data_IF_415749846157
#
_entry.id   IF_415749846157
#
_cell.length_a   1.000
_cell.length_b   1.000
_cell.length_c   1.000
_cell.angle_alpha   90.00
_cell.angle_beta   90.00
_cell.angle_gamma   90.00
#
_symmetry.space_group_name_H-M   'P 1'
#
loop_
_entity.id
_entity.type
_entity.pdbx_description
1 polymer ?
#
# COMPACT_ATOMS: atom_id res chain seq x y z
N UNK A 1 -3.85 -9.29 -40.37
CA UNK A 1 -3.81 -9.46 -38.67
C UNK A 1 -3.44 -8.37 -38.06
N UNK A 2 -5.20 -8.12 -37.67
CA UNK A 2 -5.04 -6.75 -36.54
C UNK A 2 -4.48 -7.05 -35.13
N UNK A 3 -2.85 -6.06 -35.06
CA UNK A 3 -2.62 -6.09 -33.89
C UNK A 3 -3.54 -5.29 -33.18
N UNK A 4 -4.17 -6.33 -31.60
CA UNK A 4 -4.62 -5.95 -30.58
C UNK A 4 -4.11 -4.63 -30.07
N UNK A 5 -4.21 -3.63 -29.98
CA UNK A 5 -3.90 -2.50 -29.04
C UNK A 5 -4.11 -2.91 -27.23
N UNK A 6 -2.83 -2.91 -27.08
CA UNK A 6 -2.42 -3.34 -25.85
C UNK A 6 -2.04 -2.00 -25.23
N UNK A 7 -3.20 -1.78 -23.81
CA UNK A 7 -2.71 -0.88 -23.09
C UNK A 7 -1.93 -1.09 -21.83
N UNK A 8 -0.89 -0.53 -21.89
CA UNK A 8 0.16 -1.18 -20.52
C UNK A 8 0.09 0.17 -19.57
N UNK A 9 -0.35 -0.54 -18.35
CA UNK A 9 -0.36 -0.24 -16.77
C UNK A 9 0.56 -0.44 -15.94
N UNK A 10 1.60 0.47 -15.47
CA UNK A 10 2.23 0.06 -14.08
C UNK A 10 1.70 0.44 -12.87
N UNK A 11 1.93 -0.40 -11.91
CA UNK A 11 1.73 -0.16 -10.66
C UNK A 11 2.72 -0.58 -9.92
N UNK A 12 2.79 0.10 -8.13
CA UNK A 12 3.83 -0.23 -7.63
C UNK A 12 2.86 -0.42 -6.43
N UNK A 13 3.44 -1.37 -5.37
CA UNK A 13 3.19 -1.50 -4.03
C UNK A 13 3.94 -1.36 -2.90
N UNK A 14 3.19 -0.54 -2.11
CA UNK A 14 5.01 -0.30 -1.31
C UNK A 14 4.11 0.06 0.31
N UNK A 15 4.75 -0.76 1.51
CA UNK A 15 4.04 -0.51 2.74
C UNK A 15 5.61 0.64 3.12
N UNK A 16 5.70 1.66 3.29
CA UNK A 16 6.41 2.39 4.06
C UNK A 16 6.80 2.71 5.29
N UNK A 17 6.74 1.77 6.06
CA UNK A 17 6.72 1.43 7.74
C UNK A 17 6.58 3.05 8.07
N UNK A 18 5.83 3.13 9.27
CA UNK A 18 5.27 3.83 10.05
C UNK A 18 6.81 4.42 10.60
N UNK A 19 7.92 3.48 10.88
CA UNK A 19 9.17 4.64 11.56
C UNK A 19 9.63 3.52 13.19
N UNK A 20 7.74 2.96 13.71
CA UNK A 20 8.59 2.72 14.73
C UNK A 20 8.02 1.30 15.11
N UNK A 21 8.34 0.45 15.81
CA UNK A 21 7.79 -0.61 16.68
C UNK A 21 6.87 -0.25 17.90
N UNK A 22 5.68 -0.21 17.61
CA UNK A 22 4.61 0.10 18.39
C UNK A 22 3.98 -1.20 20.02
N UNK A 23 5.02 -2.46 20.08
CA UNK A 23 4.91 -2.55 20.83
C UNK A 23 5.18 -2.38 22.59
N UNK A 24 5.71 -1.62 22.12
CA UNK A 24 5.84 -1.06 23.75
C UNK A 24 4.89 -0.61 24.33
N UNK A 25 4.44 0.03 23.78
CA UNK A 25 3.35 1.02 24.08
C UNK A 25 1.72 -0.04 24.04
N UNK A 26 1.41 -1.16 23.09
CA UNK A 26 0.83 -2.10 23.74
C UNK A 26 0.45 -2.56 24.47
N UNK A 27 1.91 -3.35 25.19
CA UNK A 27 2.11 -3.89 26.12
C UNK A 27 2.52 -2.97 27.59
N UNK A 28 2.37 -2.13 27.34
CA UNK A 28 2.63 -1.15 28.19
C UNK A 28 1.53 -0.60 29.84
N UNK A 29 1.56 -0.40 31.27
CA UNK A 29 0.16 -0.30 31.96
C UNK A 29 0.33 1.03 31.74
N UNK A 30 -0.58 1.67 32.30
CA UNK A 30 -0.95 2.99 32.13
C UNK A 30 -0.22 4.05 33.12
N UNK A 31 0.57 3.27 33.98
CA UNK A 31 1.75 3.95 34.82
C UNK A 31 2.89 3.96 33.55
N UNK A 32 2.99 3.16 33.02
CA UNK A 32 4.01 3.05 31.53
C UNK A 32 3.84 4.01 30.34
N UNK A 33 3.00 4.35 29.81
CA UNK A 33 2.54 5.04 29.36
C UNK A 33 3.63 5.96 28.73
N UNK A 34 3.66 6.99 29.36
CA UNK A 34 4.22 8.41 28.86
C UNK A 34 5.85 7.74 28.32
N UNK A 35 6.66 7.14 29.23
CA UNK A 35 7.23 6.61 29.23
C UNK A 35 7.63 5.53 27.38
N UNK A 36 6.72 5.16 27.74
CA UNK A 36 6.82 3.77 26.25
C UNK A 36 6.56 4.74 25.10
N UNK A 37 5.61 5.78 25.32
CA UNK A 37 5.52 6.95 24.16
C UNK A 37 6.66 7.46 23.31
N UNK A 38 7.37 7.67 24.57
CA UNK A 38 9.10 8.51 24.37
C UNK A 38 10.11 7.50 23.79
N UNK A 39 10.03 6.29 24.21
CA UNK A 39 11.04 5.61 23.54
C UNK A 39 10.51 5.15 22.01
N UNK A 40 9.19 5.23 21.61
CA UNK A 40 8.58 4.57 20.32
C UNK A 40 8.84 6.21 19.50
N UNK A 41 8.41 7.34 19.80
CA UNK A 41 8.81 8.48 19.37
C UNK A 41 10.08 8.66 19.03
N UNK A 42 11.17 7.85 19.92
CA UNK A 42 12.55 8.34 19.67
C UNK A 42 13.08 7.21 18.33
N UNK A 43 12.08 5.87 18.52
CA UNK A 43 13.00 5.36 17.19
C UNK A 43 11.96 5.54 16.51
N UNK A 44 10.85 6.45 16.17
CA UNK A 44 10.47 7.37 15.00
C UNK A 44 11.54 8.13 14.51
N UNK A 45 11.65 9.26 15.31
CA UNK A 45 12.72 9.90 14.53
C UNK A 45 14.26 9.05 14.53
N UNK A 46 14.69 8.31 14.80
CA UNK A 46 16.01 7.79 14.40
C UNK A 46 15.95 6.70 13.06
N UNK A 47 14.51 6.54 12.91
CA UNK A 47 14.23 5.89 11.46
C UNK A 47 13.66 6.76 10.08
N UNK A 48 14.42 8.22 10.56
CA UNK A 48 13.87 9.19 9.88
C UNK A 48 13.50 9.42 8.51
N UNK A 49 12.29 9.31 8.43
CA UNK A 49 11.54 9.10 7.42
C UNK A 49 12.00 10.15 6.15
N UNK A 50 12.20 11.86 6.60
CA UNK A 50 12.84 12.41 5.81
C UNK A 50 13.40 12.30 4.69
N UNK A 51 14.91 11.21 5.29
CA UNK A 51 16.21 10.43 3.90
C UNK A 51 15.75 9.39 3.64
N UNK A 52 14.90 9.11 4.20
CA UNK A 52 14.31 7.38 3.57
C UNK A 52 13.23 7.81 2.32
N UNK A 53 12.44 8.84 2.58
CA UNK A 53 11.78 9.20 1.52
C UNK A 53 12.72 9.80 0.42
N UNK A 54 14.16 9.96 0.63
CA UNK A 54 14.67 10.11 -0.93
C UNK A 54 14.97 9.06 -1.21
N UNK A 55 15.38 7.91 -0.65
CA UNK A 55 15.51 6.32 -1.22
C UNK A 55 14.60 6.17 -1.78
N UNK A 56 12.93 6.22 -1.37
CA UNK A 56 11.63 5.68 -1.51
C UNK A 56 11.46 5.99 -2.95
N UNK A 57 11.65 8.08 -3.19
CA UNK A 57 11.73 8.24 -4.38
C UNK A 57 12.56 8.36 -5.07
N UNK A 58 14.34 7.40 -5.60
CA UNK A 58 14.84 7.12 -6.05
C UNK A 58 14.59 5.92 -6.62
N UNK A 59 13.81 4.75 -5.96
CA UNK A 59 13.29 3.92 -6.22
C UNK A 59 12.71 3.94 -7.15
N UNK A 60 11.04 4.58 -6.70
CA UNK A 60 10.19 5.01 -7.36
C UNK A 60 10.42 5.63 -9.31
N UNK A 61 11.16 6.91 -9.21
CA UNK A 61 12.31 7.44 -10.35
C UNK A 61 12.44 6.10 -11.02
N UNK A 62 13.19 5.22 -10.73
CA UNK A 62 13.24 4.07 -11.72
C UNK A 62 12.55 3.37 -12.51
N UNK A 63 11.14 2.75 -11.54
CA UNK A 63 10.08 2.51 -12.23
C UNK A 63 9.38 2.63 -12.53
N UNK A 64 8.92 4.63 -11.99
CA UNK A 64 7.91 4.92 -12.99
C UNK A 64 6.61 4.68 -13.08
N UNK A 65 6.11 4.15 -11.75
CA UNK A 65 4.75 3.44 -12.08
C UNK A 65 3.82 4.76 -12.06
N UNK A 66 2.61 3.97 -12.71
CA UNK A 66 1.54 4.88 -13.32
C UNK A 66 0.41 5.20 -11.88
N UNK A 67 0.63 3.96 -11.19
CA UNK A 67 -0.40 3.86 -9.89
C UNK A 67 0.67 3.51 -9.05
N UNK A 68 0.50 4.10 -7.62
CA UNK A 68 0.97 3.49 -6.53
C UNK A 68 0.26 3.49 -5.29
N UNK A 69 0.32 2.26 -5.05
CA UNK A 69 -0.35 1.99 -3.35
C UNK A 69 0.39 1.81 -2.22
N UNK A 70 0.12 2.70 -1.61
CA UNK A 70 0.66 2.79 -0.09
C UNK A 70 0.10 2.61 1.06
N UNK A 71 1.11 1.63 1.75
CA UNK A 71 0.48 1.27 3.25
C UNK A 71 1.37 1.88 4.27
N UNK A 72 0.67 2.15 5.26
CA UNK A 72 1.63 3.59 6.36
C UNK A 72 2.49 4.49 5.87
N UNK A 73 1.57 4.94 5.10
CA UNK A 73 1.83 6.61 4.90
C UNK A 73 1.50 7.32 6.03
N UNK A 74 2.23 7.58 6.59
CA UNK A 74 1.52 8.21 8.41
C UNK A 74 1.20 9.10 8.02
N UNK A 75 0.99 9.91 8.96
CA UNK A 75 0.62 11.25 9.64
C UNK A 75 1.61 11.27 11.26
N UNK A 76 2.40 11.56 11.71
CA UNK A 76 3.06 12.33 12.97
C UNK A 76 2.73 13.59 13.24
N UNK A 77 2.37 13.64 14.37
CA UNK A 77 1.96 15.14 15.24
C UNK A 77 3.16 14.91 16.58
N UNK A 78 4.15 15.95 16.34
CA UNK A 78 4.70 15.93 17.98
C UNK A 78 4.10 17.22 18.41
N UNK A 79 3.25 17.57 19.86
CA UNK A 79 2.32 18.57 19.95
C UNK A 79 2.82 19.26 21.90
N UNK A 80 3.74 20.28 21.07
CA UNK A 80 4.72 20.90 22.22
C UNK A 80 3.86 21.99 22.97
N UNK A 81 3.18 21.94 24.16
CA UNK A 81 2.46 22.81 24.99
C UNK A 81 3.44 24.33 24.35
N UNK A 82 2.13 25.20 24.47
CA UNK A 82 2.91 26.76 24.45
C UNK A 82 3.91 27.06 23.20
N UNK A 83 4.27 26.01 22.38
CA UNK A 83 5.58 26.27 21.78
C UNK A 83 4.94 25.65 20.06
N UNK A 84 4.44 24.96 19.95
CA UNK A 84 3.60 24.71 18.44
C UNK A 84 3.57 22.96 18.14
N UNK A 85 3.49 22.83 16.52
CA UNK A 85 2.95 21.12 16.46
C UNK A 85 4.31 21.29 15.27
N UNK A 86 5.12 20.08 15.81
CA UNK A 86 6.14 19.67 14.38
C UNK A 86 5.04 18.18 13.84
N UNK A 87 4.70 18.47 12.57
CA UNK A 87 4.14 17.28 11.82
C UNK A 87 5.38 16.87 10.47
N UNK A 88 4.91 15.26 11.28
CA UNK A 88 5.70 14.68 9.96
C UNK A 88 4.53 13.37 9.07
N UNK A 89 4.49 14.45 7.91
CA UNK A 89 3.51 13.91 6.55
C UNK A 89 4.25 13.13 5.95
N UNK A 90 4.13 11.94 5.47
CA UNK A 90 4.71 10.79 4.71
C UNK A 90 4.31 11.36 3.13
N UNK A 91 3.27 11.36 3.09
CA UNK A 91 2.55 11.72 1.68
C UNK A 91 3.20 12.76 1.26
N UNK A 92 3.46 14.00 2.15
CA UNK A 92 3.52 15.01 1.60
C UNK A 92 5.40 15.38 1.28
N UNK A 93 6.18 14.82 2.68
CA UNK A 93 7.49 14.49 2.37
C UNK A 93 7.62 13.58 0.66
N UNK A 94 7.50 12.65 0.19
CA UNK A 94 7.50 11.84 0.00
C UNK A 94 7.01 12.37 -1.80
N UNK A 95 5.60 13.26 -2.06
CA UNK A 95 5.87 14.02 -3.28
C UNK A 95 6.67 15.02 -3.52
N UNK A 96 7.13 15.69 -2.54
CA UNK A 96 8.19 17.08 -2.66
C UNK A 96 9.06 16.00 -2.91
N UNK A 97 9.45 14.94 -2.25
CA UNK A 97 10.72 14.58 -3.12
C UNK A 97 10.75 13.83 -4.89
N UNK A 98 10.02 13.15 -4.53
CA UNK A 98 9.11 12.71 -6.30
C UNK A 98 9.28 14.10 -7.18
N UNK A 99 8.76 15.23 -6.99
CA UNK A 99 9.00 16.32 -7.43
C UNK A 99 10.06 16.67 -7.72
N UNK A 100 10.53 16.85 -6.86
CA UNK A 100 12.42 17.50 -7.20
C UNK A 100 13.32 16.30 -8.15
N UNK A 101 12.85 14.90 -8.43
CA UNK A 101 13.03 14.31 -9.13
C UNK A 101 12.47 14.55 -10.99
N UNK A 102 11.75 15.31 -10.64
CA UNK A 102 11.05 15.72 -11.93
C UNK A 102 9.40 14.64 -12.10
N UNK A 103 9.02 14.36 -10.92
CA UNK A 103 7.97 13.14 -10.86
C UNK A 103 6.93 13.81 -10.95
N UNK A 104 5.35 13.83 -10.92
CA UNK A 104 4.42 14.40 -10.26
C UNK A 104 3.73 13.28 -10.21
N UNK A 105 3.42 13.26 -9.16
CA UNK A 105 2.10 12.31 -8.30
C UNK A 105 0.99 13.32 -7.43
N UNK A 106 -0.24 12.57 -7.70
CA UNK A 106 -1.51 13.43 -6.80
C UNK A 106 -1.42 12.41 -5.95
N UNK A 107 -2.93 12.66 -4.77
CA UNK A 107 -3.10 11.59 -4.50
C UNK A 107 -4.48 11.66 -4.92
N UNK A 108 -4.67 9.97 -5.22
CA UNK A 108 -5.47 9.94 -6.32
C UNK A 108 -7.52 9.97 -5.31
N UNK A 109 -6.76 9.01 -4.27
CA UNK A 109 -7.71 8.31 -3.08
C UNK A 109 -6.83 8.10 -1.85
N UNK A 110 -7.48 8.26 -0.60
CA UNK A 110 -6.70 8.02 0.86
C UNK A 110 -7.54 7.67 1.72
N UNK A 111 -7.51 6.43 2.36
CA UNK A 111 -8.33 5.69 3.67
C UNK A 111 -7.28 6.34 4.94
N UNK A 112 -8.55 6.89 5.62
CA UNK A 112 -7.46 6.87 7.37
C UNK A 112 -7.83 6.03 8.32
N UNK A 113 -7.40 5.50 8.88
CA UNK A 113 -7.44 4.26 9.93
C UNK A 113 -7.02 4.79 11.39
N UNK A 114 -6.48 4.00 12.44
CA UNK A 114 -6.47 4.06 13.46
C UNK A 114 -6.13 5.24 13.69
N UNK A 115 -5.97 6.03 15.07
CA UNK A 115 -5.91 7.58 15.15
C UNK A 115 -5.47 7.44 16.82
N UNK A 116 -4.13 7.84 16.88
CA UNK A 116 -4.26 7.75 18.83
C UNK A 116 -3.24 8.95 18.97
N UNK A 117 -3.65 10.01 20.22
CA UNK A 117 -3.00 10.75 21.08
C UNK A 117 -2.70 10.27 22.24
N UNK A 118 -1.60 10.30 22.52
CA UNK A 118 -1.08 9.88 24.30
C UNK A 118 0.39 11.35 24.19
N UNK A 119 0.04 10.96 25.88
CA UNK A 119 1.17 12.18 26.17
C UNK A 119 2.89 11.25 25.91
N UNK A 120 3.61 11.70 26.36
CA UNK A 120 5.42 11.57 26.51
C UNK A 120 5.79 11.64 27.73
N UNK A 121 6.85 11.52 28.22
CA UNK A 121 7.20 11.68 29.47
C UNK A 121 8.08 12.84 29.84
N UNK A 122 7.98 14.29 28.79
CA UNK A 122 8.25 15.48 28.04
C UNK A 122 7.27 16.30 28.33
N UNK A 123 5.88 16.04 28.88
CA UNK A 123 4.95 16.54 28.75
C UNK A 123 4.28 17.35 27.33
N UNK A 124 4.91 16.73 26.36
CA UNK A 124 4.65 16.65 25.05
C UNK A 124 3.13 15.83 24.75
N UNK A 125 2.44 16.07 23.75
CA UNK A 125 1.41 14.70 23.22
C UNK A 125 2.22 14.59 21.60
N UNK A 126 1.93 12.95 21.67
CA UNK A 126 2.15 12.29 20.39
C UNK A 126 1.11 11.91 19.54
N UNK A 127 1.21 12.13 18.27
CA UNK A 127 -0.41 11.98 17.51
C UNK A 127 0.07 11.17 16.60
N UNK A 128 -0.33 9.79 16.28
CA UNK A 128 -0.43 8.99 14.89
C UNK A 128 -1.44 9.01 14.52
N UNK A 129 -1.79 9.26 13.11
CA UNK A 129 -3.11 8.62 12.32
C UNK A 129 -2.62 8.26 11.18
N UNK A 130 -2.68 6.62 11.32
CA UNK A 130 -2.27 5.39 10.20
C UNK A 130 -3.18 5.80 8.58
N UNK A 131 -2.73 5.93 7.82
CA UNK A 131 -2.94 6.11 6.19
C UNK A 131 -2.62 5.06 5.41
N UNK A 132 -3.69 4.71 4.58
CA UNK A 132 -2.93 4.16 3.09
C UNK A 132 -4.05 5.09 1.87
N UNK A 133 -3.03 5.06 1.01
CA UNK A 133 -2.84 6.28 -0.25
C UNK A 133 -2.81 5.51 -1.71
N UNK A 134 -3.70 6.00 -2.37
CA UNK A 134 -3.50 5.77 -3.87
C UNK A 134 -2.44 6.98 -4.57
N UNK A 135 -1.38 7.21 -5.21
CA UNK A 135 -1.09 7.87 -6.16
C UNK A 135 -1.11 7.56 -7.47
N UNK A 136 -1.17 8.76 -8.05
CA UNK A 136 -1.58 8.54 -9.22
C UNK A 136 -0.31 9.70 -10.34
N UNK A 137 -0.13 9.08 -11.28
CA UNK A 137 1.11 9.73 -11.70
C UNK A 137 0.23 10.75 -12.86
N UNK A 138 0.64 12.51 -13.06
CA UNK A 138 0.33 13.54 -13.27
C UNK A 138 0.67 12.94 -15.08
N UNK A 139 2.19 12.74 -15.11
CA UNK A 139 2.42 13.06 -16.68
C UNK A 139 1.81 12.18 -17.95
N UNK A 140 1.25 11.08 -17.43
CA UNK A 140 0.47 9.97 -18.49
C UNK A 140 -1.22 10.20 -18.06
N UNK A 141 -1.78 10.04 -19.49
CA UNK A 141 -3.48 10.73 -19.40
C UNK A 141 -3.72 9.61 -19.02
N UNK A 142 -4.09 9.69 -17.41
CA UNK A 142 -5.25 8.75 -16.40
C UNK A 142 -5.97 10.26 -16.22
N UNK A 143 -7.48 9.41 -16.55
CA UNK A 143 -8.04 9.85 -15.44
C UNK A 143 -8.91 9.28 -14.63
N UNK A 144 -8.98 9.59 -13.40
CA UNK A 144 -10.01 9.11 -12.13
C UNK A 144 -11.17 9.95 -12.65
N UNK A 145 -12.08 8.68 -12.38
CA UNK A 145 -13.15 9.10 -12.83
C UNK A 145 -14.10 8.66 -11.45
N UNK A 146 -13.62 7.89 -10.43
CA UNK A 146 -14.54 7.61 -9.46
C UNK A 146 -13.27 7.24 -8.33
N UNK A 147 -13.86 7.57 -7.11
CA UNK A 147 -13.11 7.40 -5.80
C UNK A 147 -13.56 7.10 -4.94
N UNK A 148 -13.57 5.82 -4.05
CA UNK A 148 -14.10 5.44 -2.87
C UNK A 148 -13.11 5.08 -1.84
N UNK A 149 -13.89 5.44 -0.49
CA UNK A 149 -12.73 4.86 0.76
C UNK A 149 -13.71 4.51 1.90
N UNK A 150 -13.60 3.49 2.30
CA UNK A 150 -14.66 2.57 3.41
C UNK A 150 -12.99 1.72 4.72
N UNK A 151 -13.73 2.36 6.19
CA UNK A 151 -13.21 1.53 6.82
C UNK A 151 -13.52 0.44 6.41
N UNK A 152 -13.04 -0.96 7.35
CA UNK A 152 -13.29 -2.03 7.89
C UNK A 152 -14.90 -2.22 9.01
N UNK A 153 -15.82 -3.18 8.52
CA UNK A 153 -16.51 -2.71 10.01
C UNK A 153 -16.00 -3.58 11.00
N UNK A 154 -15.38 -5.01 10.63
CA UNK A 154 -14.59 -5.62 11.75
C UNK A 154 -13.04 -4.96 12.02
N UNK A 155 -12.80 -4.96 12.86
CA UNK A 155 -11.18 -4.39 13.12
C UNK A 155 -10.76 -5.21 14.29
N UNK A 156 -9.59 -5.17 14.83
CA UNK A 156 -8.86 -5.42 15.83
C UNK A 156 -9.36 -4.39 17.23
N UNK A 157 -9.56 -5.19 18.71
CA UNK A 157 -9.82 -3.96 19.75
C UNK A 157 -8.62 -4.70 20.80
N UNK A 158 -7.62 -3.76 20.84
CA UNK A 158 -6.64 -4.02 21.86
C UNK A 158 -6.56 -2.97 23.49
N UNK A 159 -6.48 -3.08 24.19
CA UNK A 159 -6.05 -2.39 25.34
C UNK A 159 -4.91 -1.85 24.80
N UNK A 160 -4.94 -0.27 25.46
CA UNK A 160 -3.97 0.76 25.36
C UNK A 160 -3.95 0.85 26.85
N UNK A 161 -3.04 1.02 27.59
CA UNK A 161 -3.32 1.97 28.96
C UNK A 161 -4.72 1.39 29.63
N UNK A 162 -4.83 0.37 29.64
CA UNK A 162 -6.58 -0.63 30.18
C UNK A 162 -7.86 0.32 29.22
N UNK A 163 -7.65 1.14 28.23
CA UNK A 163 -8.48 1.22 27.55
C UNK A 163 -9.08 0.36 25.72
N UNK A 164 -9.69 0.01 25.63
CA UNK A 164 -10.26 -0.26 24.79
C UNK A 164 -10.15 0.49 23.36
N UNK A 165 -8.75 0.43 22.45
CA UNK A 165 -8.43 0.48 21.25
C UNK A 165 -8.69 -0.21 19.73
N UNK A 166 -9.24 0.28 19.36
CA UNK A 166 -9.83 -0.36 17.60
C UNK A 166 -8.36 0.20 17.07
N UNK A 167 -7.98 -0.76 16.22
CA UNK A 167 -6.82 -0.76 15.60
C UNK A 167 -7.88 -0.76 14.09
N UNK A 168 -8.42 0.44 13.90
CA UNK A 168 -8.97 0.31 12.63
C UNK A 168 -8.33 0.67 11.21
N UNK A 169 -8.77 -0.18 10.37
CA UNK A 169 -8.37 -0.66 9.33
C UNK A 169 -9.42 -0.01 7.99
N UNK A 170 -8.86 -0.32 6.10
CA UNK A 170 -9.83 -0.04 5.78
C UNK A 170 -9.02 0.07 3.89
N UNK A 171 -9.96 0.64 3.43
CA UNK A 171 -9.39 0.48 1.80
C UNK A 171 -9.83 1.13 0.99
N UNK A 172 -8.79 1.51 -0.33
CA UNK A 172 -9.36 2.63 -1.36
C UNK A 172 -9.98 2.68 -2.62
N UNK A 173 -10.68 2.83 -3.21
CA UNK A 173 -10.42 2.94 -4.81
C UNK A 173 -10.56 3.35 -5.55
N UNK A 174 -10.03 3.70 -6.85
CA UNK A 174 -10.47 4.88 -7.93
C UNK A 174 -10.64 3.70 -9.59
N UNK A 175 -11.66 4.16 -10.04
CA UNK A 175 -11.56 3.74 -11.19
C UNK A 175 -10.80 4.69 -12.07
N UNK A 176 -10.41 4.24 -12.97
CA UNK A 176 -9.45 5.06 -13.82
C UNK A 176 -9.76 4.81 -15.45
N UNK A 177 -9.62 5.63 -16.11
CA UNK A 177 -10.00 6.23 -17.39
C UNK A 177 -8.47 5.91 -18.44
N UNK A 178 -8.60 5.28 -19.36
CA UNK A 178 -7.16 5.26 -20.02
C UNK A 178 -7.67 4.91 -21.57
N UNK A 179 -7.60 5.81 -22.53
CA UNK A 179 -7.89 5.72 -23.87
C UNK A 179 -9.05 4.84 -24.17
N UNK A 180 -10.09 5.73 -23.43
CA UNK A 180 -12.07 4.88 -23.33
C UNK A 180 -12.18 3.55 -22.46
N UNK A 181 -11.32 3.16 -21.86
CA UNK A 181 -11.09 2.13 -20.85
C UNK A 181 -11.17 2.25 -19.55
N UNK A 182 -12.01 1.41 -18.77
CA UNK A 182 -11.79 2.14 -17.25
C UNK A 182 -11.54 0.64 -17.00
N UNK A 183 -10.68 0.96 -15.91
CA UNK A 183 -10.59 -0.34 -14.71
C UNK A 183 -10.56 0.39 -13.28
N UNK A 184 -10.57 -0.64 -12.34
CA UNK A 184 -10.74 -0.53 -10.69
C UNK A 184 -9.38 -0.91 -10.07
N UNK A 185 -8.63 0.10 -9.58
CA UNK A 185 -7.90 -0.43 -8.64
C UNK A 185 -8.07 0.08 -6.84
N UNK A 186 -7.75 -1.29 -6.07
CA UNK A 186 -8.22 -0.99 -4.64
C UNK A 186 -6.69 -1.14 -4.21
N UNK A 187 -6.63 -0.29 -2.90
CA UNK A 187 -5.73 -0.53 -1.72
C UNK A 187 -5.57 -0.67 -0.31
N UNK A 188 -5.01 -1.29 0.04
CA UNK A 188 -5.80 -1.82 1.28
C UNK A 188 -4.36 -2.69 2.36
N UNK A 189 -4.68 -2.30 3.48
CA UNK A 189 -3.72 -2.95 4.44
C UNK A 189 -4.35 -3.95 5.41
N UNK A 190 -4.13 -5.32 5.54
CA UNK A 190 -4.88 -6.29 6.34
C UNK A 190 -4.66 -6.15 8.05
N UNK A 191 -4.93 -7.06 8.54
CA UNK A 191 -5.18 -7.03 9.90
C UNK A 191 -3.77 -8.05 10.45
N UNK A 192 -2.76 -8.14 10.61
CA UNK A 192 -1.08 -8.67 10.93
C UNK A 192 -2.16 -9.56 12.06
N UNK A 193 -2.35 -9.58 13.37
CA UNK A 193 -2.37 -9.79 14.61
C UNK A 193 -3.46 -11.28 14.39
N UNK A 194 -4.50 -11.25 14.04
CA UNK A 194 -5.57 -12.04 14.17
C UNK A 194 -6.20 -12.87 12.93
N UNK A 195 -6.29 -13.44 12.66
CA UNK A 195 -6.42 -14.29 11.35
C UNK A 195 -7.97 -14.10 10.93
N UNK A 196 -8.65 -14.58 11.84
CA UNK A 196 -10.18 -14.44 11.85
C UNK A 196 -10.72 -12.80 11.23
N UNK A 197 -10.05 -12.10 12.19
CA UNK A 197 -10.24 -10.51 11.41
C UNK A 197 -9.75 -9.97 10.23
N UNK A 198 -8.51 -10.61 9.92
CA UNK A 198 -8.05 -10.82 8.49
C UNK A 198 -8.87 -11.53 7.30
N UNK A 199 -9.44 -12.24 7.35
CA UNK A 199 -10.31 -12.92 7.12
C UNK A 199 -11.58 -12.39 6.61
N UNK A 200 -12.45 -12.11 7.76
CA UNK A 200 -13.22 -11.17 7.24
C UNK A 200 -13.05 -9.60 6.85
N UNK A 201 -12.21 -8.96 6.66
CA UNK A 201 -11.70 -7.92 6.40
C UNK A 201 -11.52 -8.50 5.04
N UNK A 202 -10.86 -9.15 4.05
CA UNK A 202 -10.60 -10.02 3.02
C UNK A 202 -11.90 -10.17 2.22
N UNK A 203 -12.93 -10.44 3.14
CA UNK A 203 -14.49 -10.46 2.88
C UNK A 203 -14.94 -9.19 2.56
N UNK A 204 -14.58 -8.42 2.98
CA UNK A 204 -15.53 -7.00 3.24
C UNK A 204 -14.71 -6.19 1.43
N UNK A 205 -13.62 -6.18 1.20
CA UNK A 205 -13.15 -6.50 -0.01
C UNK A 205 -13.78 -6.92 -0.91
N UNK A 206 -13.91 -8.29 -1.13
CA UNK A 206 -14.42 -9.29 -1.96
C UNK A 206 -15.83 -8.65 -2.54
N UNK A 207 -16.74 -8.44 -1.10
CA UNK A 207 -17.93 -8.65 -1.31
C UNK A 207 -18.54 -7.02 -1.61
N UNK A 208 -17.92 -5.59 -1.51
CA UNK A 208 -17.96 -4.36 -1.87
C UNK A 208 -17.46 -4.03 -2.88
N UNK A 209 -15.70 -3.65 -2.97
CA UNK A 209 -15.02 -2.65 -4.19
C UNK A 209 -14.94 -3.69 -5.14
N UNK A 210 -14.71 -5.08 -5.10
CA UNK A 210 -14.22 -6.27 -5.79
C UNK A 210 -15.84 -6.38 -6.56
N UNK A 211 -17.01 -5.88 -6.04
CA UNK A 211 -18.16 -6.87 -7.10
C UNK A 211 -18.30 -5.30 -7.91
N UNK A 212 -17.64 -6.01 -8.94
CA UNK A 212 -17.75 -4.76 -10.15
C UNK A 212 -17.16 -5.88 -11.31
N UNK A 213 -17.91 -5.40 -12.75
CA UNK A 213 -17.71 -6.23 -13.85
C UNK A 213 -15.91 -5.53 -14.68
N UNK A 214 -16.09 -4.40 -13.85
CA UNK A 214 -14.58 -4.00 -14.57
C UNK A 214 -13.27 -4.98 -14.09
N UNK A 215 -12.35 -4.56 -15.17
CA UNK A 215 -10.45 -5.24 -14.35
C UNK A 215 -10.49 -4.38 -13.30
N UNK A 216 -10.06 -5.29 -12.31
CA UNK A 216 -9.78 -5.04 -10.95
C UNK A 216 -8.11 -5.30 -10.62
N UNK A 217 -7.55 -4.23 -10.05
CA UNK A 217 -5.80 -4.67 -9.45
C UNK A 217 -5.82 -4.50 -8.04
N UNK A 218 -5.64 -4.97 -7.31
CA UNK A 218 -5.42 -5.05 -5.62
C UNK A 218 -4.07 -4.85 -5.50
N UNK A 219 -3.62 -3.99 -5.14
CA UNK A 219 -2.22 -3.32 -4.85
C UNK A 219 -2.34 -3.81 -2.81
N UNK A 220 -1.66 -4.42 -2.29
CA UNK A 220 -1.68 -4.39 -0.85
C UNK A 220 -0.87 -4.86 -0.01
N UNK A 221 -0.54 -4.92 1.37
CA UNK A 221 -0.40 -5.36 2.38
C UNK A 221 -0.99 -6.60 2.90
N UNK A 222 -0.96 -7.79 2.59
CA UNK A 222 -2.91 -8.77 3.15
C UNK A 222 -2.05 -9.49 4.02
N UNK A 223 -0.67 -9.03 4.72
CA UNK A 223 -0.49 -9.74 5.64
C UNK A 223 -0.58 -10.99 5.79
N UNK A 224 -0.55 -12.08 4.92
CA UNK A 224 -0.60 -13.29 4.08
C UNK A 224 0.56 -13.41 3.76
N UNK A 225 0.77 -15.01 4.01
CA UNK A 225 1.78 -15.72 2.91
C UNK A 225 1.08 -16.21 1.94
N UNK A 226 1.57 -16.38 0.85
CA UNK A 226 0.79 -17.52 -0.72
C UNK A 226 0.52 -18.79 0.30
N UNK A 227 -1.10 -19.42 -0.39
CA UNK A 227 -1.55 -20.21 0.01
C UNK A 227 -1.90 -20.62 1.26
N UNK A 228 -1.73 -19.55 2.10
CA UNK A 228 -2.55 -18.89 3.22
C UNK A 228 -3.79 -18.92 3.11
N UNK A 229 -4.70 -18.57 4.18
CA UNK A 229 -6.30 -19.12 4.00
C UNK A 229 -6.56 -18.05 3.26
N UNK A 230 -6.08 -16.50 4.25
CA UNK A 230 -6.36 -15.01 3.48
C UNK A 230 -5.94 -14.92 2.10
N UNK A 231 -4.80 -15.23 1.42
CA UNK A 231 -4.27 -14.98 0.11
C UNK A 231 -5.25 -16.58 -0.52
N UNK A 232 -5.64 -17.50 -0.35
CA UNK A 232 -6.63 -18.10 -1.14
C UNK A 232 -7.78 -17.65 -1.42
N UNK A 233 -8.29 -17.01 -0.16
CA UNK A 233 -9.53 -16.29 -0.54
C UNK A 233 -9.67 -15.26 -2.15
N UNK A 234 -8.65 -14.86 -2.07
CA UNK A 234 -8.50 -14.05 -3.25
C UNK A 234 -8.50 -14.80 -4.39
N UNK A 235 -7.42 -15.63 -4.49
CA UNK A 235 -7.58 -16.66 -5.79
C UNK A 235 -8.87 -17.38 -6.14
N UNK A 236 -9.41 -18.21 -5.23
CA UNK A 236 -10.78 -18.79 -5.19
C UNK A 236 -11.51 -17.62 -5.65
N UNK A 237 -11.31 -16.51 -5.70
CA UNK A 237 -12.28 -15.16 -6.13
C UNK A 237 -12.12 -14.90 -7.77
N UNK A 238 -11.20 -15.26 -7.98
CA UNK A 238 -11.07 -15.52 -9.29
C UNK A 238 -9.89 -14.15 -9.51
N UNK A 239 -8.83 -13.84 -8.61
CA UNK A 239 -7.82 -12.93 -8.89
C UNK A 239 -6.49 -13.92 -8.80
N UNK A 240 -5.65 -13.42 -10.00
CA UNK A 240 -4.11 -13.72 -10.02
C UNK A 240 -3.28 -13.14 -9.51
N UNK A 241 -2.04 -13.72 -8.62
CA UNK A 241 -1.05 -13.14 -7.82
C UNK A 241 -0.23 -12.46 -9.03
N UNK A 242 0.48 -11.71 -9.39
CA UNK A 242 1.27 -11.30 -10.60
C UNK A 242 2.50 -11.94 -10.24
N UNK A 243 3.12 -12.20 -9.37
CA UNK A 243 4.65 -12.13 -8.57
C UNK A 243 4.36 -14.02 -8.80
N UNK A 244 3.74 -14.49 -8.80
CA UNK A 244 3.28 -16.04 -9.34
C UNK A 244 3.01 -16.34 -10.49
N UNK A 245 2.99 -15.36 -11.40
CA UNK A 245 3.18 -15.21 -12.84
C UNK A 245 4.42 -15.22 -13.42
N UNK A 246 5.06 -14.00 -13.29
CA UNK A 246 5.69 -13.00 -13.51
C UNK A 246 6.94 -12.94 -13.22
N UNK A 247 6.74 -13.05 -11.64
CA UNK A 247 8.30 -12.58 -10.93
C UNK A 247 9.00 -13.47 -10.71
N UNK A 248 10.34 -13.42 -10.49
CA UNK A 248 11.49 -14.40 -10.39
C UNK A 248 12.22 -14.19 -8.50
N UNK A 249 12.34 -15.28 -8.88
CA UNK A 249 12.75 -16.29 -6.68
C UNK A 249 11.24 -15.41 -6.27
N UNK A 250 12.01 -15.95 -5.00
CA UNK A 250 10.25 -16.01 -3.75
C UNK A 250 10.06 -14.90 -3.71
N UNK A 251 10.38 -13.83 -3.90
CA UNK A 251 9.79 -12.43 -3.86
C UNK A 251 9.66 -11.94 -2.42
N UNK A 252 10.02 -11.90 -1.66
CA UNK A 252 10.25 -11.58 -0.29
C UNK A 252 10.46 -10.34 0.19
N UNK A 253 9.16 -9.56 0.90
CA UNK A 253 9.03 -8.30 0.64
C UNK A 253 8.85 -7.77 2.57
N UNK A 254 9.02 -8.33 3.35
CA UNK A 254 8.87 -8.32 4.67
C UNK A 254 9.86 -9.51 5.41
N UNK A 255 10.45 -8.67 6.63
CA UNK A 255 10.27 -7.27 7.12
C UNK A 255 12.17 -7.41 7.86
N UNK A 256 12.64 -6.03 7.37
CA UNK A 256 13.59 -5.77 7.81
C UNK A 256 13.49 -5.47 9.58
N UNK A 257 14.74 -5.41 10.04
CA UNK A 257 14.82 -4.47 11.29
C UNK A 257 14.29 -3.56 12.12
N UNK A 258 13.31 -3.33 13.14
CA UNK A 258 12.53 -2.18 13.40
C UNK A 258 13.48 -0.80 13.69
N UNK A 259 14.54 -0.93 13.44
CA UNK A 259 15.39 0.23 13.44
C UNK A 259 16.14 0.51 12.19
N UNK A 260 15.67 -0.29 11.04
CA UNK A 260 16.18 -0.76 9.80
C UNK A 260 17.71 -0.41 9.12
N UNK A 261 18.78 -1.22 10.42
CA UNK A 261 20.26 -1.13 10.51
C UNK A 261 20.78 -1.99 10.28
N UNK A 262 19.68 -3.22 9.79
CA UNK A 262 20.68 -4.44 9.67
C UNK A 262 21.38 -4.17 8.30
N UNK A 263 22.49 -5.16 8.65
CA UNK A 263 23.74 -4.97 8.08
C UNK A 263 23.17 -5.92 6.21
N UNK A 264 22.59 -6.44 6.70
CA UNK A 264 21.87 -7.99 5.99
C UNK A 264 20.61 -7.93 5.80
N UNK A 265 20.19 -8.17 4.23
CA UNK A 265 18.61 -8.05 4.34
C UNK A 265 18.13 -8.86 5.00
N UNK A 266 16.99 -8.93 5.90
CA UNK A 266 16.35 -9.90 6.34
C UNK A 266 14.68 -10.67 6.18
N UNK A 267 14.22 -9.82 4.97
CA UNK A 267 13.19 -10.22 4.34
C UNK A 267 13.16 -11.49 4.34
N UNK A 268 12.05 -12.29 4.57
CA UNK A 268 11.96 -13.44 4.34
C UNK A 268 10.70 -14.02 4.44
N UNK A 269 9.93 -13.19 3.85
CA UNK A 269 7.96 -13.87 4.26
C UNK A 269 7.74 -12.47 2.34
N UNK A 270 6.81 -13.38 1.72
CA UNK A 270 5.84 -12.34 0.87
C UNK A 270 4.59 -12.29 1.48
N UNK A 271 4.12 -11.15 1.63
CA UNK A 271 3.03 -10.17 1.95
C UNK A 271 2.22 -9.56 1.90
N UNK A 272 3.42 -8.63 0.79
CA UNK A 272 2.62 -7.52 -0.30
C UNK A 272 2.32 -8.11 -2.03
N UNK A 273 1.70 -8.02 -2.32
CA UNK A 273 0.99 -8.30 -3.69
C UNK A 273 0.34 -7.38 -4.61
N UNK A 274 0.39 -7.55 -5.61
CA UNK A 274 -0.41 -7.17 -6.86
C UNK A 274 -0.74 -8.17 -7.91
N UNK A 275 -2.31 -8.25 -7.32
CA UNK A 275 -3.39 -8.76 -7.80
C UNK A 275 -4.13 -8.59 -8.53
N UNK A 276 -4.52 -9.41 -9.87
CA UNK A 276 -5.62 -8.50 -10.68
C UNK A 276 -6.67 -9.45 -11.25
N UNK A 277 -7.88 -9.23 -11.59
CA UNK A 277 -9.05 -10.06 -12.19
C UNK A 277 -9.86 -9.25 -13.44
N UNK A 278 -9.86 -10.08 -14.35
CA UNK A 278 -10.69 -9.38 -15.72
C UNK A 278 -10.26 -8.33 -16.45
N UNK A 279 -9.22 -9.30 -17.51
CA UNK A 279 -8.78 -8.76 -18.63
C UNK A 279 -7.27 -7.80 -18.75
N UNK A 280 -6.81 -8.63 -17.93
CA UNK A 280 -5.21 -7.94 -17.69
C UNK A 280 -4.32 -9.18 -18.01
N UNK A 281 -3.26 -8.92 -19.00
CA UNK A 281 -2.26 -9.83 -18.82
C UNK A 281 -0.70 -9.43 -17.96
N UNK A 282 0.10 -10.09 -17.19
CA UNK A 282 1.13 -9.98 -16.89
C UNK A 282 2.59 -9.63 -17.04
N UNK A 283 2.75 -8.49 -17.33
CA UNK A 283 4.27 -8.78 -18.33
C UNK A 283 5.44 -9.03 -17.73
N UNK A 284 5.43 -8.32 -16.62
CA UNK A 284 6.65 -8.11 -15.06
C UNK A 284 6.39 -7.68 -14.28
N UNK A 285 7.17 -8.19 -12.99
CA UNK A 285 7.37 -7.66 -11.54
C UNK A 285 8.74 -7.66 -11.17
N UNK A 286 8.63 -7.10 -10.30
CA UNK A 286 10.10 -6.74 -9.79
C UNK A 286 9.96 -6.42 -8.06
N UNK A 287 11.17 -6.48 -7.11
CA UNK A 287 11.12 -6.28 -6.28
C UNK A 287 12.15 -4.74 -5.78
N UNK A 288 11.61 -3.77 -5.38
CA UNK A 288 12.44 -2.27 -5.33
C UNK A 288 12.70 -1.83 -3.55
N UNK A 289 13.55 -1.23 -3.84
CA UNK A 289 13.90 -1.20 -1.88
C UNK A 289 14.72 -2.41 -1.43
N UNK A 290 14.59 -3.09 -1.83
CA UNK A 290 15.05 -4.40 -1.24
C UNK A 290 17.05 -4.61 -1.44
N UNK A 291 17.50 -3.84 -2.19
CA UNK A 291 18.85 -4.26 -2.61
C UNK A 291 19.86 -3.25 -1.29
N UNK A 292 21.29 -3.74 -1.01
CA UNK A 292 21.91 -2.98 -0.26
C UNK A 292 22.54 -1.09 -0.92
N UNK A 293 22.00 -1.39 -2.34
CA UNK A 293 22.49 0.17 -3.12
C UNK A 293 21.13 0.81 -2.65
N UNK A 294 20.16 0.43 -2.30
CA UNK A 294 19.04 1.23 -2.07
C UNK A 294 18.79 1.84 -0.85
N UNK A 295 19.99 1.89 0.30
CA UNK A 295 19.71 1.66 1.23
C UNK A 295 20.18 3.51 1.60
N UNK A 296 19.54 4.09 2.72
CA UNK A 296 20.04 5.75 2.93
C UNK A 296 21.99 5.62 3.11
N UNK A 297 22.05 7.12 2.92
CA UNK A 297 23.55 7.57 3.34
C UNK A 297 23.81 6.98 4.67
N UNK A 298 22.57 6.81 5.40
CA UNK A 298 23.35 6.98 6.65
C UNK A 298 22.89 5.51 7.40
N UNK A 299 22.82 4.82 5.93
CA UNK A 299 22.43 2.84 6.18
C UNK A 299 21.21 2.49 7.17
N UNK A 300 20.26 3.45 6.22
CA UNK A 300 18.94 3.02 6.99
C UNK A 300 18.38 1.89 5.61
N UNK A 301 17.14 0.97 5.64
CA UNK A 301 16.33 0.56 4.81
C UNK A 301 15.34 1.56 4.21
N UNK A 302 14.67 1.74 3.28
CA UNK A 302 14.04 2.47 2.76
C UNK A 302 12.77 1.93 3.46
N UNK A 303 12.43 1.30 3.68
CA UNK A 303 11.63 0.62 4.32
C UNK A 303 11.69 -0.63 5.40
N UNK A 304 10.98 -1.48 6.31
CA UNK A 304 10.84 -2.66 6.30
C UNK A 304 10.31 -3.29 5.57
N UNK A 305 9.53 -2.88 4.46
CA UNK A 305 9.15 -4.16 3.84
C UNK A 305 9.86 -3.30 2.05
N UNK A 306 9.64 -4.32 1.31
CA UNK A 306 10.72 -4.17 0.18
C UNK A 306 9.23 -3.96 -0.85
N UNK A 307 9.32 -3.02 -2.01
CA UNK A 307 7.92 -2.86 -2.59
C UNK A 307 7.96 -4.07 -3.65
N UNK A 308 6.68 -3.97 -4.45
CA UNK A 308 6.43 -4.73 -5.57
C UNK A 308 5.96 -4.19 -6.49
N UNK A 309 6.87 -3.60 -7.94
CA UNK A 309 6.60 -2.83 -9.21
C UNK A 309 5.84 -4.45 -10.26
N UNK A 310 5.04 -3.98 -10.59
CA UNK A 310 4.46 -4.65 -12.01
C UNK A 310 3.56 -3.36 -13.01
N UNK A 311 4.08 -4.45 -14.06
CA UNK A 311 3.63 -3.95 -15.62
C UNK A 311 2.15 -4.77 -16.28
N UNK A 312 1.52 -4.37 -16.00
CA UNK A 312 0.15 -5.20 -16.84
C UNK A 312 -0.29 -4.69 -18.19
N UNK A 313 -0.82 -5.31 -19.09
CA UNK A 313 -1.37 -5.14 -20.27
C UNK A 313 -2.80 -5.40 -20.31
N UNK A 314 -3.93 -3.77 -20.17
CA UNK A 314 -5.48 -4.42 -20.33
C UNK A 314 -5.60 -4.82 -21.46
N UNK A 315 -6.52 -5.64 -21.91
CA UNK A 315 -6.91 -6.13 -22.79
C UNK A 315 -8.08 -4.77 -23.30
N UNK A 316 -7.79 -4.48 -25.45
CA UNK A 316 -9.36 -3.79 -25.28
C UNK A 316 -10.26 -4.73 -25.73
N UNK A 317 -11.28 -3.58 -25.13
CA UNK A 317 -13.07 -4.84 -24.88
C UNK A 317 -13.84 -4.48 -26.48
N UNK A 318 -12.85 -3.92 -27.36
CA UNK A 318 -13.85 -3.24 -28.60
C UNK A 318 -14.14 -3.92 -29.55
N UNK A 319 -13.62 -5.13 -29.16
CA UNK A 319 -13.52 -5.63 -30.71
C UNK A 319 -14.36 -7.21 -30.70
N UNK A 320 -15.59 -7.21 -29.87
CA UNK A 320 -16.48 -8.64 -29.28
C UNK A 320 -18.22 -7.63 -30.08
N UNK A 321 -18.25 -6.56 -31.15
CA UNK A 321 -19.33 -6.59 -31.75
C UNK A 321 -19.21 -6.38 -32.89
N UNK A 322 -18.90 -7.37 -33.59
CA UNK A 322 -19.11 -7.83 -35.24
C UNK A 322 -18.84 -8.74 -35.90
N UNK A 323 -20.28 -10.19 -35.72
CA UNK A 323 -20.65 -11.08 -36.67
C UNK A 323 -21.64 -11.54 -36.05
N UNK A 324 -23.19 -11.35 -35.98
CA UNK A 324 -23.91 -11.75 -36.25
C UNK A 324 -24.89 -11.45 -36.88
N UNK A 325 -25.01 -11.06 -38.47
CA UNK A 325 -25.93 -10.82 -39.17
C UNK A 325 -25.60 -10.96 -40.49
N UNK A 326 -25.87 -11.86 -40.99
CA UNK A 326 -26.26 -12.23 -42.28
C UNK A 326 -25.75 -13.44 -42.97
N UNK A 327 -26.93 -14.45 -42.74
CA UNK A 327 -27.30 -15.72 -43.43
C UNK A 327 -28.52 -15.88 -43.02
N UNK A 328 -29.42 -15.23 -43.63
CA UNK A 328 -30.53 -15.09 -44.47
C UNK A 328 -30.64 -15.20 -46.07
N UNK A 329 -31.02 -16.24 -46.70
CA UNK A 329 -31.48 -17.06 -47.69
C UNK A 329 -31.20 -16.54 -48.68
N UNK A 330 -31.25 -17.57 -49.99
CA UNK A 330 -32.30 -18.02 -50.81
C UNK A 330 -32.66 -18.99 -51.44
N UNK A 331 -33.37 -19.87 -50.86
CA UNK A 331 -34.88 -20.64 -51.98
C UNK A 331 -35.04 -21.63 -51.03
#
# INVERSE_FOLDING_TARGET
MNSRSKLDVSFLTWNLYLGADLTPILTATPAQIPQRVTEVFRQFLATNFPVRAKAIARAIALEKPDLIGLQEAELWKLIIPTFGTVTYDFIEILLKELKEMGLNYEVAAQNRNFSAQLPDSDGNLVRLLDRDAILIRKEKDLEVIRRQEANFQTNLIVPVGGQPFTILRGWSSVDVKIDGQVFRMINTHLEPAVEAIRNAQANEILQGPVNTRLPVVITGDLNSIPNSTTYNMFINAGFHDVWSKVGKGPGFTAHQAPDLLNAVSMLNQRIDYILFKNGWEPIEAELVGESQKDRTETGLWPSDHAGVSARLNLEDHHDHHHDESSDEISS
#
